data_IF_189349316136
#
_entry.id   IF_189349316136
#
_cell.length_a   1.000
_cell.length_b   1.000
_cell.length_c   1.000
_cell.angle_alpha   90.00
_cell.angle_beta   90.00
_cell.angle_gamma   90.00
#
_symmetry.space_group_name_H-M   'P 1'
#
loop_
_entity.id
_entity.type
_entity.pdbx_description
1 polymer ?
#
# COMPACT_ATOMS: atom_id res chain seq x y z
N UNK A 1 -9.45 -37.54 -53.88
CA UNK A 1 -10.23 -37.07 -52.90
C UNK A 1 -10.01 -37.04 -51.34
N UNK A 2 -9.32 -35.81 -51.03
CA UNK A 2 -9.21 -36.39 -49.39
C UNK A 2 -10.11 -34.79 -48.78
N UNK A 3 -10.64 -34.93 -48.31
CA UNK A 3 -11.24 -34.66 -47.27
C UNK A 3 -10.90 -34.23 -46.26
N UNK A 4 -10.74 -32.59 -46.28
CA UNK A 4 -9.94 -32.22 -45.33
C UNK A 4 -11.04 -31.96 -43.94
N UNK A 5 -10.61 -32.29 -43.16
CA UNK A 5 -11.68 -32.39 -42.00
C UNK A 5 -11.52 -30.88 -41.03
N UNK A 6 -12.07 -29.32 -41.39
CA UNK A 6 -11.73 -28.34 -40.51
C UNK A 6 -12.13 -28.95 -39.23
N UNK A 7 -11.66 -29.01 -38.14
CA UNK A 7 -11.91 -28.68 -36.75
C UNK A 7 -12.04 -27.13 -36.41
N UNK A 8 -12.93 -26.91 -36.59
CA UNK A 8 -13.21 -25.80 -35.70
C UNK A 8 -13.80 -25.70 -34.16
N UNK A 9 -12.60 -25.46 -34.16
CA UNK A 9 -11.98 -24.86 -32.68
C UNK A 9 -13.44 -23.93 -32.23
N UNK A 10 -14.30 -24.37 -31.30
CA UNK A 10 -15.34 -23.76 -30.97
C UNK A 10 -14.33 -23.24 -29.57
N UNK A 11 -14.20 -21.42 -29.99
CA UNK A 11 -13.68 -21.00 -28.46
C UNK A 11 -14.94 -21.11 -27.85
N UNK A 12 -15.01 -21.91 -26.87
CA UNK A 12 -16.05 -21.32 -25.59
C UNK A 12 -15.49 -19.51 -25.78
N UNK A 13 -16.83 -18.96 -25.69
CA UNK A 13 -16.06 -17.95 -24.72
C UNK A 13 -16.22 -17.97 -23.39
N UNK A 14 -15.30 -17.51 -22.55
CA UNK A 14 -14.39 -17.91 -21.56
C UNK A 14 -15.61 -16.98 -20.70
N UNK A 15 -16.55 -16.99 -19.84
CA UNK A 15 -17.81 -16.53 -19.16
C UNK A 15 -16.35 -16.21 -18.44
N UNK A 16 -15.91 -14.77 -17.68
CA UNK A 16 -15.29 -14.35 -16.77
C UNK A 16 -16.46 -14.29 -15.83
N UNK A 17 -16.03 -15.35 -14.95
CA UNK A 17 -17.12 -15.28 -13.84
C UNK A 17 -16.12 -14.62 -12.94
N UNK A 18 -17.34 -13.41 -12.52
CA UNK A 18 -16.89 -12.44 -11.60
C UNK A 18 -16.21 -12.61 -10.47
N UNK A 19 -15.10 -13.40 -10.31
CA UNK A 19 -14.88 -13.80 -8.86
C UNK A 19 -14.94 -12.78 -8.13
N UNK A 20 -15.25 -12.91 -6.84
CA UNK A 20 -15.15 -11.77 -6.15
C UNK A 20 -13.91 -11.63 -5.08
N UNK A 21 -13.18 -10.51 -5.12
CA UNK A 21 -12.08 -10.58 -4.57
C UNK A 21 -12.36 -10.66 -3.02
N UNK A 22 -11.38 -11.80 -2.35
CA UNK A 22 -10.83 -11.80 -1.18
C UNK A 22 -11.47 -10.92 -0.04
N UNK A 23 -12.36 -11.34 0.82
CA UNK A 23 -12.77 -10.69 2.10
C UNK A 23 -11.51 -9.71 2.98
N UNK A 24 -9.87 -10.13 3.13
CA UNK A 24 -9.48 -9.96 3.45
C UNK A 24 -8.92 -8.27 2.60
N UNK A 25 -8.96 -8.46 1.14
CA UNK A 25 -8.67 -7.35 0.14
C UNK A 25 -9.86 -6.30 0.92
N UNK A 26 -11.25 -6.55 0.78
CA UNK A 26 -12.04 -5.48 1.62
C UNK A 26 -11.87 -5.29 2.60
N UNK A 27 -11.30 -5.55 3.59
CA UNK A 27 -10.89 -5.15 4.74
C UNK A 27 -9.57 -3.46 4.70
N UNK A 28 -8.54 -4.17 3.45
CA UNK A 28 -7.85 -3.31 3.47
C UNK A 28 -8.38 -2.07 2.29
N UNK A 29 -9.35 -2.40 1.46
CA UNK A 29 -9.88 -0.95 1.11
C UNK A 29 -10.79 -0.06 1.67
N UNK A 30 -11.54 -0.96 2.37
CA UNK A 30 -12.18 0.05 3.88
C UNK A 30 -11.24 0.95 4.91
N UNK A 31 -10.07 0.20 5.04
CA UNK A 31 -9.07 1.14 5.71
C UNK A 31 -8.18 1.86 5.00
N UNK A 32 -7.65 1.62 4.00
CA UNK A 32 -7.25 2.63 3.11
C UNK A 32 -8.22 4.03 2.78
N UNK A 33 -9.23 4.01 2.58
CA UNK A 33 -10.81 4.88 2.24
C UNK A 33 -10.49 5.78 4.02
N UNK A 34 -10.63 5.26 4.71
CA UNK A 34 -10.77 5.55 6.25
C UNK A 34 -9.27 6.58 6.57
N UNK A 35 -8.09 5.69 6.13
CA UNK A 35 -6.92 6.38 6.41
C UNK A 35 -6.68 7.81 5.48
N UNK A 36 -7.22 7.40 3.98
CA UNK A 36 -7.47 8.62 3.07
C UNK A 36 -8.31 9.87 3.61
N UNK A 37 -9.11 9.80 3.97
CA UNK A 37 -9.94 10.90 4.70
C UNK A 37 -9.53 11.55 5.54
N UNK A 38 -8.74 10.53 6.65
CA UNK A 38 -8.05 11.33 7.57
C UNK A 38 -7.29 12.27 7.38
N UNK A 39 -6.25 11.52 5.87
CA UNK A 39 -4.87 12.04 5.50
C UNK A 39 -5.64 13.47 4.98
N UNK A 40 -6.80 13.46 4.01
CA UNK A 40 -7.74 14.59 3.35
C UNK A 40 -8.22 15.86 4.30
N UNK A 41 -8.17 15.10 5.89
CA UNK A 41 -8.58 16.08 6.96
C UNK A 41 -8.02 17.22 6.82
N UNK A 42 -6.11 16.36 7.28
CA UNK A 42 -4.91 17.19 7.97
C UNK A 42 -4.55 18.07 6.89
N UNK A 43 -4.91 17.53 5.48
CA UNK A 43 -4.00 18.56 4.52
C UNK A 43 -4.74 19.93 4.15
N UNK A 44 -5.30 20.65 4.29
CA UNK A 44 -5.90 21.89 4.13
C UNK A 44 -5.15 22.90 5.46
N UNK A 45 -5.74 21.86 6.89
CA UNK A 45 -5.67 22.61 8.05
C UNK A 45 -4.34 22.59 8.42
N UNK A 46 -3.28 21.81 8.26
CA UNK A 46 -1.73 21.64 8.64
C UNK A 46 -1.32 23.04 8.30
N UNK A 47 -1.28 23.69 7.34
CA UNK A 47 -0.57 24.83 7.01
C UNK A 47 -1.29 25.71 7.94
N UNK A 48 -2.42 26.05 8.09
CA UNK A 48 -2.95 27.13 8.96
C UNK A 48 -3.05 26.98 10.64
N UNK A 49 -2.36 25.74 10.74
CA UNK A 49 -2.02 25.59 12.41
C UNK A 49 -0.70 25.75 12.37
N UNK A 50 0.06 25.48 11.74
CA UNK A 50 1.50 26.26 11.64
C UNK A 50 1.25 27.48 11.44
N UNK A 51 0.93 28.00 10.74
CA UNK A 51 0.71 29.47 10.69
C UNK A 51 0.44 30.42 12.56
N UNK A 52 -0.12 29.66 13.29
CA UNK A 52 -0.33 30.24 14.75
C UNK A 52 0.64 29.84 15.75
N UNK A 53 1.84 29.61 15.02
CA UNK A 53 2.93 29.52 15.71
C UNK A 53 4.21 30.91 15.48
N UNK A 54 3.39 31.36 14.44
CA UNK A 54 3.78 32.99 13.87
C UNK A 54 4.93 32.69 12.79
N UNK A 55 5.16 31.42 11.91
CA UNK A 55 6.17 30.97 11.25
C UNK A 55 5.46 31.30 9.27
N UNK A 56 6.30 31.59 8.64
CA UNK A 56 5.95 32.36 7.38
C UNK A 56 5.46 30.72 6.32
N UNK A 57 4.99 31.19 5.56
CA UNK A 57 4.13 30.22 4.61
C UNK A 57 5.22 29.12 4.00
N UNK A 58 6.03 29.60 3.75
CA UNK A 58 7.15 29.21 3.12
C UNK A 58 7.63 27.53 4.25
N UNK A 59 7.67 28.37 5.52
CA UNK A 59 8.05 27.41 6.84
C UNK A 59 6.94 26.55 6.90
N UNK A 60 5.40 26.82 6.89
CA UNK A 60 4.58 25.94 6.80
C UNK A 60 4.60 24.60 5.81
N UNK A 61 5.08 25.30 4.50
CA UNK A 61 5.16 24.26 3.45
C UNK A 61 5.87 22.93 3.56
N UNK A 62 7.04 23.52 4.23
CA UNK A 62 8.31 22.81 4.93
C UNK A 62 7.99 21.67 5.34
N UNK A 63 6.82 21.67 6.53
CA UNK A 63 6.26 20.98 7.22
C UNK A 63 5.74 19.55 6.65
N UNK A 64 4.75 19.65 4.92
CA UNK A 64 4.24 19.22 4.22
C UNK A 64 5.21 18.39 3.73
N UNK A 65 6.63 18.93 3.05
CA UNK A 65 7.37 18.72 2.08
C UNK A 65 8.51 17.41 3.11
N UNK A 66 8.69 17.99 4.59
CA UNK A 66 9.55 16.94 5.13
C UNK A 66 8.62 15.52 5.14
N UNK A 67 7.47 15.42 5.57
CA UNK A 67 6.48 14.59 5.60
C UNK A 67 6.56 13.26 4.24
N UNK A 68 6.67 14.33 2.95
CA UNK A 68 6.41 13.54 1.82
C UNK A 68 8.19 12.87 1.36
N UNK A 69 9.52 13.77 1.94
CA UNK A 69 10.81 13.76 1.95
C UNK A 69 11.28 12.43 2.56
N UNK A 70 10.81 12.39 4.18
CA UNK A 70 10.86 11.05 4.59
C UNK A 70 10.22 9.72 4.36
N UNK A 71 8.92 9.94 3.56
CA UNK A 71 8.24 9.22 2.71
C UNK A 71 9.26 8.17 1.54
N UNK A 72 10.10 9.07 0.86
CA UNK A 72 10.98 8.79 0.37
C UNK A 72 12.20 7.80 0.14
N UNK A 73 12.56 8.46 1.54
CA UNK A 73 13.72 8.30 2.18
C UNK A 73 13.85 6.56 2.39
N UNK A 74 13.01 6.62 3.59
CA UNK A 74 11.66 5.28 4.00
C UNK A 74 11.60 4.23 3.22
N UNK A 75 11.23 4.66 1.98
CA UNK A 75 10.36 3.37 1.00
C UNK A 75 11.39 2.54 0.55
N UNK A 76 12.70 2.34 0.48
CA UNK A 76 13.47 1.49 0.14
C UNK A 76 13.69 0.80 1.79
N UNK A 77 13.81 1.12 3.12
CA UNK A 77 14.02 0.23 3.90
C UNK A 77 12.30 -0.31 4.56
N UNK A 78 11.62 0.22 3.99
CA UNK A 78 10.73 -0.04 4.16
C UNK A 78 10.00 -1.82 3.40
N UNK A 79 10.65 -2.01 2.49
CA UNK A 79 10.92 -2.92 1.42
C UNK A 79 11.79 -4.33 1.94
N UNK A 80 12.68 -3.66 3.06
CA UNK A 80 13.56 -4.62 3.36
C UNK A 80 13.19 -5.24 4.91
N UNK A 81 12.07 -4.58 5.44
CA UNK A 81 11.47 -4.69 6.49
C UNK A 81 10.74 -5.63 6.39
N UNK A 82 9.49 -5.36 5.83
CA UNK A 82 8.23 -6.12 5.38
C UNK A 82 8.60 -7.59 5.10
N UNK A 83 9.85 -7.92 4.39
CA UNK A 83 10.67 -9.02 3.95
C UNK A 83 11.37 -9.83 5.49
N UNK A 84 11.46 -9.24 6.51
CA UNK A 84 12.44 -9.56 7.28
C UNK A 84 11.10 -9.86 8.77
N UNK A 85 10.25 -9.00 8.32
CA UNK A 85 8.99 -9.21 9.88
C UNK A 85 7.86 -9.84 9.43
N UNK A 86 7.62 -9.96 8.10
CA UNK A 86 6.01 -9.73 7.57
C UNK A 86 5.23 -8.31 7.25
N UNK A 87 4.98 -8.70 6.32
CA UNK A 87 3.80 -7.41 5.66
C UNK A 87 2.59 -6.81 6.42
N UNK A 88 2.07 -7.81 7.53
CA UNK A 88 0.54 -7.27 8.23
C UNK A 88 1.46 -6.43 9.95
N UNK A 89 2.23 -7.27 10.19
CA UNK A 89 2.86 -6.64 11.44
C UNK A 89 3.64 -5.09 10.92
N UNK A 90 3.86 -5.18 9.82
CA UNK A 90 4.47 -3.88 9.46
C UNK A 90 3.44 -2.90 9.24
N UNK A 91 2.32 -3.34 8.67
CA UNK A 91 1.31 -2.45 8.20
C UNK A 91 0.86 -1.98 9.55
N UNK A 92 0.57 -2.51 10.29
CA UNK A 92 0.07 -2.45 12.13
C UNK A 92 1.29 -1.51 12.59
N UNK A 93 2.32 -1.56 12.68
CA UNK A 93 3.22 -0.70 13.33
C UNK A 93 3.14 0.48 12.53
N UNK A 94 3.28 0.81 11.17
CA UNK A 94 2.97 1.77 10.21
C UNK A 94 1.72 2.92 10.88
N UNK A 95 0.78 2.17 11.08
CA UNK A 95 -0.44 2.98 11.22
C UNK A 95 -0.46 3.31 12.68
N UNK A 96 0.42 2.75 13.88
CA UNK A 96 0.71 2.93 15.13
C UNK A 96 1.40 4.05 14.79
N UNK A 97 2.67 3.93 14.19
CA UNK A 97 3.60 5.21 14.27
C UNK A 97 2.99 6.44 13.62
N UNK A 98 1.79 6.57 12.61
CA UNK A 98 1.05 7.29 12.00
C UNK A 98 0.11 7.84 12.91
N UNK A 99 -0.80 7.47 13.82
CA UNK A 99 -1.66 7.55 14.89
C UNK A 99 -0.51 8.35 16.01
N UNK A 100 0.39 7.96 16.46
CA UNK A 100 1.21 8.71 17.50
C UNK A 100 1.52 9.76 17.12
N UNK A 101 2.17 10.22 15.99
CA UNK A 101 2.54 11.68 15.75
C UNK A 101 1.52 12.10 15.05
N UNK A 102 0.04 11.60 14.58
CA UNK A 102 -0.60 12.79 14.32
C UNK A 102 -1.44 13.04 15.69
N UNK A 103 -1.30 11.99 16.77
CA UNK A 103 -1.68 12.86 17.99
C UNK A 103 -0.82 13.84 18.86
N UNK A 104 0.80 13.30 18.44
CA UNK A 104 1.25 14.16 19.32
C UNK A 104 1.45 15.80 18.66
N UNK A 105 1.00 15.77 17.18
CA UNK A 105 0.90 16.83 16.51
C UNK A 105 0.28 18.13 17.09
N UNK A 106 -0.65 17.41 17.88
CA UNK A 106 -2.25 17.61 18.21
C UNK A 106 -1.35 18.88 19.69
N UNK A 107 -0.44 17.97 20.11
CA UNK A 107 0.16 18.66 21.49
C UNK A 107 1.13 19.80 21.13
N UNK A 108 1.50 19.84 19.88
CA UNK A 108 2.86 20.69 19.28
C UNK A 108 2.78 22.02 20.03
N UNK A 109 3.70 22.32 20.55
CA UNK A 109 4.24 23.61 21.05
C UNK A 109 4.82 24.81 20.64
N UNK A 110 5.39 23.93 19.37
CA UNK A 110 6.43 24.80 18.35
C UNK A 110 6.87 24.19 16.84
N UNK A 111 7.08 24.62 16.26
CA UNK A 111 7.44 24.32 14.60
C UNK A 111 8.29 23.60 14.74
N UNK A 112 9.43 23.59 15.39
CA UNK A 112 10.09 22.20 15.00
C UNK A 112 9.78 20.70 15.80
N UNK A 113 8.66 20.62 16.72
CA UNK A 113 8.34 19.55 17.27
C UNK A 113 7.26 19.44 16.22
N UNK A 114 6.34 20.47 15.36
CA UNK A 114 5.72 19.86 14.26
C UNK A 114 6.61 19.07 13.23
N UNK A 115 7.50 19.72 12.89
CA UNK A 115 8.28 19.28 12.04
C UNK A 115 8.76 17.47 11.89
N UNK A 116 9.29 17.70 13.49
CA UNK A 116 9.53 16.08 13.64
C UNK A 116 8.48 15.28 13.89
N UNK A 117 7.43 15.29 14.32
CA UNK A 117 6.18 14.57 14.40
C UNK A 117 6.07 14.52 13.22
N UNK A 118 5.81 15.32 12.34
CA UNK A 118 5.21 15.40 10.71
C UNK A 118 6.50 14.19 10.15
N UNK A 119 7.71 14.61 10.18
CA UNK A 119 8.63 13.38 9.84
C UNK A 119 8.51 12.14 9.93
N UNK A 120 8.16 11.54 11.79
CA UNK A 120 8.05 10.33 11.83
C UNK A 120 6.46 9.94 11.46
N UNK A 121 5.66 10.54 10.94
CA UNK A 121 4.37 10.50 10.36
C UNK A 121 4.88 9.82 8.77
N UNK A 122 5.60 10.06 8.03
CA UNK A 122 5.79 10.25 7.00
C UNK A 122 6.24 8.56 7.12
N UNK A 123 7.26 8.43 7.94
CA UNK A 123 8.07 6.84 7.79
C UNK A 123 7.06 5.88 7.82
N UNK A 124 5.87 6.46 9.18
CA UNK A 124 4.79 5.44 9.35
C UNK A 124 4.26 5.00 7.88
N UNK A 125 3.68 6.34 7.50
CA UNK A 125 3.10 5.85 6.34
C UNK A 125 3.30 5.12 5.15
N UNK A 126 4.69 5.42 4.39
CA UNK A 126 5.31 4.39 3.84
C UNK A 126 5.44 2.90 4.15
N UNK A 127 5.71 2.76 5.46
CA UNK A 127 5.40 1.29 6.11
C UNK A 127 3.74 0.56 5.83
N UNK A 128 2.90 1.49 6.30
CA UNK A 128 2.07 0.71 5.75
C UNK A 128 1.30 0.80 4.52
N UNK A 129 1.54 1.61 3.79
CA UNK A 129 1.63 1.70 2.28
C UNK A 129 2.11 0.83 1.31
N UNK A 130 3.22 0.70 1.60
CA UNK A 130 4.10 -0.59 1.17
C UNK A 130 3.60 -2.01 1.35
N UNK A 131 3.51 -1.82 3.13
CA UNK A 131 2.76 -3.05 3.43
C UNK A 131 1.50 -3.88 2.96
N UNK A 132 0.19 -2.67 2.72
CA UNK A 132 -0.92 -2.83 2.17
C UNK A 132 -0.86 -3.41 0.65
N UNK A 133 0.22 -2.92 -0.13
CA UNK A 133 0.48 -3.25 -1.77
C UNK A 133 0.96 -5.08 -1.37
N UNK A 134 1.33 -5.22 -0.77
CA UNK A 134 2.56 -6.44 -0.71
C UNK A 134 0.99 -7.57 0.33
N UNK A 135 0.74 -7.31 1.01
CA UNK A 135 -1.01 -7.68 1.39
C UNK A 135 -1.14 -8.33 0.32
N UNK A 136 -1.91 -7.08 -0.33
CA UNK A 136 -2.82 -7.25 -1.39
C UNK A 136 -2.35 -8.68 -2.79
N UNK A 137 -0.86 -8.26 -3.51
CA UNK A 137 -0.35 -9.09 -4.43
C UNK A 137 -0.24 -10.27 -3.76
N UNK A 138 -0.25 -10.33 -2.44
CA UNK A 138 0.03 -11.82 -2.07
C UNK A 138 -1.43 -12.82 -1.54
N UNK A 139 -2.36 -11.86 -1.72
CA UNK A 139 -3.67 -12.45 -1.68
C UNK A 139 -4.46 -12.85 -2.44
N UNK A 140 -4.29 -12.22 -3.55
CA UNK A 140 -5.38 -12.07 -4.82
C UNK A 140 -3.97 -13.09 -6.01
N UNK A 141 -4.84 -14.35 -6.88
CA UNK A 141 -3.95 -14.24 -8.12
C UNK A 141 -3.45 -13.43 -8.91
N UNK A 142 -2.55 -13.65 -9.97
CA UNK A 142 -2.34 -12.95 -10.57
C UNK A 142 -2.94 -11.99 -11.59
N UNK A 143 -3.95 -13.04 -12.34
CA UNK A 143 -5.10 -12.12 -12.75
C UNK A 143 -6.04 -11.22 -12.72
N UNK A 144 -6.09 -11.18 -10.80
CA UNK A 144 -7.09 -10.35 -10.14
C UNK A 144 -6.19 -8.92 -9.59
N UNK A 145 -4.95 -9.57 -9.22
CA UNK A 145 -4.12 -8.34 -8.74
C UNK A 145 -4.45 -6.82 -9.30
N UNK A 146 -4.73 -6.66 -10.47
CA UNK A 146 -4.85 -5.29 -11.11
C UNK A 146 -5.99 -4.62 -10.08
N UNK A 147 -7.40 -5.67 -10.36
CA UNK A 147 -8.58 -5.52 -9.48
C UNK A 147 -8.36 -4.55 -8.59
N UNK A 148 -7.60 -5.69 -7.78
CA UNK A 148 -7.45 -5.99 -6.56
C UNK A 148 -6.81 -4.43 -6.03
N UNK A 149 -5.80 -3.42 -6.50
CA UNK A 149 -4.82 -2.79 -6.47
C UNK A 149 -5.65 -1.53 -7.43
N UNK A 150 -6.57 -1.80 -8.24
CA UNK A 150 -7.35 -0.35 -8.29
C UNK A 150 -8.17 -0.12 -7.53
N UNK A 151 -9.48 -0.92 -6.80
CA UNK A 151 -10.18 -0.62 -5.77
C UNK A 151 -9.54 -0.59 -4.41
N UNK A 152 -8.44 -0.39 -4.19
CA UNK A 152 -7.40 0.20 -3.03
C UNK A 152 -7.29 1.60 -3.47
N UNK A 153 -6.47 1.60 -4.54
CA UNK A 153 -6.30 3.08 -4.86
C UNK A 153 -7.45 3.81 -5.03
N UNK A 154 -8.57 3.33 -6.06
CA UNK A 154 -9.62 3.67 -5.64
C UNK A 154 -10.39 4.43 -4.57
N UNK A 155 -10.52 3.51 -3.16
CA UNK A 155 -10.65 3.96 -2.24
C UNK A 155 -9.83 5.16 -1.69
N UNK A 156 -8.62 4.72 -1.75
CA UNK A 156 -7.98 5.99 -1.27
C UNK A 156 -8.16 7.59 -1.77
N UNK A 157 -8.21 7.77 -3.03
CA UNK A 157 -8.27 9.07 -3.92
C UNK A 157 -9.69 9.51 -3.37
N UNK A 158 -10.75 8.35 -3.78
CA UNK A 158 -12.25 9.38 -2.64
C UNK A 158 -12.38 9.73 -1.79
N UNK A 159 -11.02 8.99 -0.64
CA UNK A 159 -11.23 9.24 0.26
C UNK A 159 -10.03 10.78 0.51
N UNK A 160 -9.34 10.82 0.24
CA UNK A 160 -7.89 12.12 -0.12
C UNK A 160 -9.20 13.13 -0.76
N UNK A 161 -9.86 13.07 -1.86
CA UNK A 161 -10.82 13.73 -2.29
C UNK A 161 -12.26 14.26 -1.25
N UNK A 162 -12.99 13.67 -0.41
CA UNK A 162 -13.66 13.60 0.64
C UNK A 162 -12.69 14.44 1.22
N UNK A 163 -11.80 13.86 2.14
CA UNK A 163 -11.17 14.75 2.96
C UNK A 163 -11.19 15.72 3.33
N UNK A 164 -10.24 16.81 2.36
CA UNK A 164 -10.50 18.19 2.30
C UNK A 164 -11.43 18.69 2.47
N UNK A 165 -12.66 18.98 2.12
CA UNK A 165 -14.12 19.16 2.51
C UNK A 165 -14.50 18.76 3.91
N UNK A 166 -14.74 17.75 4.51
CA UNK A 166 -15.00 17.36 5.95
C UNK A 166 -13.73 18.04 7.08
N UNK A 167 -12.69 18.38 6.62
CA UNK A 167 -11.12 18.80 6.91
C UNK A 167 -11.51 20.10 7.40
N UNK A 168 -11.82 21.03 6.21
CA UNK A 168 -12.22 22.33 6.23
C UNK A 168 -13.46 22.75 7.40
N UNK A 169 -14.32 21.73 7.32
CA UNK A 169 -15.99 22.35 7.78
C UNK A 169 -15.43 21.87 9.65
N UNK A 170 -14.99 20.66 10.02
CA UNK A 170 -14.22 21.01 11.23
C UNK A 170 -12.82 21.71 11.32
N UNK A 171 -12.39 22.14 11.10
CA UNK A 171 -11.31 23.46 11.18
C UNK A 171 -11.95 24.25 11.47
N UNK A 172 -12.74 24.95 10.60
CA UNK A 172 -13.39 25.79 11.00
C UNK A 172 -14.03 26.08 12.97
N UNK A 173 -14.71 24.97 13.24
CA UNK A 173 -14.94 24.50 14.69
C UNK A 173 -13.92 25.02 15.52
N UNK A 174 -13.14 24.07 15.29
CA UNK A 174 -11.77 23.78 16.25
C UNK A 174 -10.55 23.62 15.08
N UNK A 175 -9.04 24.17 14.78
CA UNK A 175 -7.75 23.67 14.36
C UNK A 175 -7.44 22.34 14.42
N UNK A 176 -7.74 21.80 15.73
CA UNK A 176 -7.41 20.67 16.44
C UNK A 176 -7.98 19.22 16.22
N UNK A 177 -9.41 19.67 15.42
CA UNK A 177 -10.25 18.90 16.07
C UNK A 177 -10.20 17.42 14.33
N UNK A 178 -9.60 18.21 13.40
CA UNK A 178 -9.46 17.10 12.44
C UNK A 178 -8.25 16.17 12.86
N UNK A 179 -7.22 17.05 13.54
CA UNK A 179 -6.06 15.42 14.01
C UNK A 179 -6.92 14.66 15.15
N UNK A 180 -7.83 14.99 15.64
CA UNK A 180 -8.37 13.98 17.07
C UNK A 180 -9.27 13.02 15.97
N UNK A 181 -9.86 13.37 14.94
CA UNK A 181 -10.49 12.87 13.95
C UNK A 181 -10.03 11.62 13.60
N UNK A 182 -8.81 12.07 12.73
CA UNK A 182 -7.53 11.46 12.04
C UNK A 182 -7.39 9.80 13.13
N UNK A 183 -6.91 10.76 14.07
CA UNK A 183 -6.11 9.57 15.21
C UNK A 183 -7.05 8.74 15.56
N UNK A 184 -8.64 9.18 15.65
CA UNK A 184 -9.61 7.85 15.75
C UNK A 184 -9.84 6.87 14.88
N UNK A 185 -9.70 7.64 13.60
CA UNK A 185 -10.06 6.68 12.47
C UNK A 185 -8.70 5.96 12.31
N UNK A 186 -7.14 5.93 12.27
CA UNK A 186 -6.22 5.30 12.10
C UNK A 186 -6.48 4.18 13.25
N UNK A 187 -6.58 4.79 15.15
CA UNK A 187 -7.06 3.38 15.91
C UNK A 187 -7.82 2.12 14.91
N UNK A 188 -9.30 3.09 14.60
CA UNK A 188 -10.07 2.41 13.89
C UNK A 188 -9.75 1.24 13.01
N UNK A 189 -9.00 1.90 12.46
CA UNK A 189 -8.16 1.06 10.78
C UNK A 189 -7.41 -0.49 11.79
N UNK A 190 -6.48 0.00 12.65
CA UNK A 190 -5.56 -0.75 13.85
C UNK A 190 -6.28 -1.59 13.89
N UNK A 191 -7.68 -1.60 14.47
CA UNK A 191 -8.44 -2.52 15.34
C UNK A 191 -9.23 -3.39 14.27
N UNK A 192 -9.29 -2.76 13.18
CA UNK A 192 -10.37 -3.66 12.25
C UNK A 192 -9.27 -5.01 11.46
N UNK A 193 -8.13 -3.89 11.22
CA UNK A 193 -7.52 -4.72 10.00
C UNK A 193 -6.53 -5.89 11.52
N UNK A 194 -6.44 -5.62 12.87
CA UNK A 194 -5.76 -6.58 13.96
C UNK A 194 -6.63 -7.61 13.79
N UNK A 195 -7.87 -7.19 13.92
CA UNK A 195 -9.30 -8.42 14.15
C UNK A 195 -9.80 -9.65 12.80
N UNK A 196 -10.02 -8.79 11.65
CA UNK A 196 -9.86 -9.36 10.65
C UNK A 196 -8.96 -9.70 9.86
N UNK A 197 -7.94 -9.54 9.86
CA UNK A 197 -6.98 -10.21 9.76
C UNK A 197 -6.26 -11.14 10.25
N UNK A 198 -5.90 -12.49 9.72
CA UNK A 198 -6.10 -14.01 10.34
C UNK A 198 -3.85 -13.68 10.43
N UNK A 199 -3.42 -14.18 11.62
CA UNK A 199 -2.18 -13.81 12.29
C UNK A 199 -1.23 -15.20 11.37
N UNK A 200 -1.90 -15.96 10.55
CA UNK A 200 -0.97 -16.81 9.46
C UNK A 200 -0.05 -15.98 9.27
N UNK A 201 1.43 -16.43 8.75
CA UNK A 201 2.52 -16.24 7.82
C UNK A 201 1.41 -16.51 6.66
N UNK A 202 1.44 -15.33 5.63
CA UNK A 202 0.43 -15.77 4.18
C UNK A 202 1.78 -16.42 3.52
N UNK A 203 1.16 -17.03 2.46
CA UNK A 203 2.69 -18.10 2.40
C UNK A 203 2.96 -17.81 1.39
N UNK A 204 4.40 -17.25 1.29
CA UNK A 204 4.94 -16.51 -0.04
C UNK A 204 4.64 -17.56 -1.12
N UNK A 205 3.94 -16.84 -2.07
CA UNK A 205 3.60 -17.34 -3.20
C UNK A 205 5.51 -17.69 -3.86
N UNK A 206 4.96 -18.88 -3.82
CA UNK A 206 6.55 -19.86 -4.17
C UNK A 206 7.37 -18.98 -5.59
N UNK A 207 8.37 -18.70 -4.95
CA UNK A 207 9.93 -17.23 -5.75
C UNK A 207 9.62 -18.26 -6.97
N UNK A 208 9.12 -17.65 -8.14
CA UNK A 208 9.10 -18.17 -9.32
C UNK A 208 10.75 -17.56 -9.92
N UNK A 209 11.36 -17.23 -8.79
CA UNK A 209 12.85 -17.05 -9.67
C UNK A 209 13.68 -18.37 -9.32
N UNK A 210 12.86 -19.36 -8.71
CA UNK A 210 13.69 -21.28 -8.79
C UNK A 210 12.87 -21.64 -10.24
N UNK A 211 11.65 -21.55 -10.50
CA UNK A 211 11.36 -22.35 -11.99
C UNK A 211 11.78 -21.25 -12.80
N UNK A 212 11.92 -19.72 -13.02
CA UNK A 212 12.84 -19.14 -13.83
C UNK A 212 14.52 -19.41 -14.00
N UNK A 213 14.95 -20.34 -13.01
CA UNK A 213 16.36 -20.84 -12.81
C UNK A 213 16.45 -22.52 -13.43
N UNK A 214 15.79 -22.91 -13.11
CA UNK A 214 14.87 -24.75 -13.65
C UNK A 214 15.05 -24.48 -15.25
N UNK A 215 13.86 -23.22 -15.84
CA UNK A 215 13.43 -23.57 -17.04
C UNK A 215 15.03 -22.86 -18.16
N UNK A 216 15.47 -21.69 -17.23
CA UNK A 216 17.17 -21.83 -17.60
C UNK A 216 18.33 -22.57 -17.96
N UNK A 217 18.24 -23.64 -16.47
CA UNK A 217 19.05 -24.72 -16.67
C UNK A 217 18.25 -25.85 -17.92
N UNK A 218 17.11 -25.62 -18.32
CA UNK A 218 16.47 -26.77 -18.97
C UNK A 218 16.68 -26.55 -20.22
N UNK A 219 16.69 -25.30 -20.62
CA UNK A 219 17.16 -24.50 -22.09
C UNK A 219 18.43 -24.53 -22.29
N UNK A 220 19.38 -24.64 -21.50
CA UNK A 220 20.98 -24.55 -21.69
C UNK A 220 21.43 -26.04 -21.68
N UNK A 221 20.38 -27.08 -21.52
CA UNK A 221 20.62 -28.24 -21.16
C UNK A 221 20.27 -29.17 -22.55
N UNK A 222 19.01 -28.42 -23.18
CA UNK A 222 18.35 -28.97 -24.71
C UNK A 222 19.21 -28.07 -25.50
N UNK A 223 20.20 -27.46 -25.93
CA UNK A 223 21.00 -26.76 -26.83
C UNK A 223 22.46 -27.00 -26.74
N UNK A 224 22.86 -27.95 -25.65
CA UNK A 224 24.31 -28.58 -25.76
C UNK A 224 23.95 -29.69 -27.28
N UNK A 225 25.01 -29.39 -28.07
CA UNK A 225 24.92 -30.04 -29.03
C UNK A 225 25.32 -31.50 -29.17
N UNK A 226 24.90 -32.75 -29.48
CA UNK A 226 24.69 -34.04 -29.35
C UNK A 226 26.01 -34.44 -30.07
N UNK A 227 27.35 -34.41 -29.59
CA UNK A 227 28.15 -35.32 -30.75
C UNK A 227 27.89 -36.51 -31.29
N UNK A 228 26.85 -36.74 -31.96
CA UNK A 228 27.39 -38.13 -32.88
C UNK A 228 28.30 -38.46 -33.23
N UNK A 229 29.55 -39.32 -32.72
CA UNK A 229 30.48 -40.11 -32.57
C UNK A 229 30.00 -41.57 -34.13
N UNK A 230 29.96 -40.84 -34.85
CA UNK A 230 30.12 -42.20 -36.30
C UNK A 230 31.26 -42.52 -36.47
N UNK A 231 31.24 -43.99 -35.67
CA UNK A 231 32.49 -44.60 -36.17
C UNK A 231 32.65 -45.66 -37.05
N UNK A 232 33.27 -45.14 -37.98
CA UNK A 232 33.24 -46.16 -39.35
C UNK A 232 34.25 -47.09 -39.07
N UNK A 233 33.88 -48.29 -39.11
CA UNK A 233 34.51 -49.63 -40.27
C UNK A 233 34.06 -50.80 -40.66
#
# INVERSE_FOLDING_TARGET
MHKQKRQETRETPHTRSREALPQGVWVLVGAAFLIAIGYGLITPVLPQYAHSFGVSVMAASAIVSVFGFMRLVFAPASGKLINALGARPMYITGLFIVAASTLATTFAHGYWELIVYRGAGGIGSTLFTVSATAMIVRMVPAHMRGRATSAYGGAFLIGNIAGPVVGGMLGHVDIRLPFYVYTVALLLAIIVVWQMLPAGRIPQAADNTDNAKEDKKNCEESSSPQHTTSSTT
#
